data_IF_530193400881
#
_entry.id   IF_530193400881
#
_cell.length_a   1.000
_cell.length_b   1.000
_cell.length_c   1.000
_cell.angle_alpha   90.00
_cell.angle_beta   90.00
_cell.angle_gamma   90.00
#
_symmetry.space_group_name_H-M   'P 1'
#
loop_
_entity.id
_entity.type
_entity.pdbx_description
1 polymer ?
#
# COMPACT_ATOMS: atom_id res chain seq x y z
N UNK A 1 29.53 9.77 -6.56
CA UNK A 1 28.52 10.13 -5.39
C UNK A 1 27.49 11.33 -5.58
N UNK A 2 27.20 11.34 -6.86
CA UNK A 2 26.10 11.89 -7.51
C UNK A 2 24.39 10.98 -7.75
N UNK A 3 25.34 10.04 -8.37
CA UNK A 3 23.96 9.06 -9.30
C UNK A 3 23.04 7.95 -8.38
N UNK A 4 23.76 7.91 -7.34
CA UNK A 4 23.17 7.23 -5.92
C UNK A 4 22.29 7.80 -5.59
N UNK A 5 22.47 9.02 -5.04
CA UNK A 5 21.43 10.33 -4.60
C UNK A 5 20.52 10.62 -5.11
N UNK A 6 20.64 10.60 -6.78
CA UNK A 6 19.28 11.09 -7.71
C UNK A 6 18.15 10.33 -7.53
N UNK A 7 19.30 8.58 -8.04
CA UNK A 7 18.28 7.76 -8.09
C UNK A 7 17.30 7.40 -7.15
N UNK A 8 18.22 7.81 -5.77
CA UNK A 8 17.25 7.49 -4.51
C UNK A 8 15.79 8.66 -4.27
N UNK A 9 16.29 9.81 -4.78
CA UNK A 9 15.30 11.07 -4.85
C UNK A 9 13.93 10.62 -5.53
N UNK A 10 14.42 10.16 -6.86
CA UNK A 10 13.70 10.18 -7.70
C UNK A 10 12.77 8.70 -7.43
N UNK A 11 13.13 7.89 -6.75
CA UNK A 11 12.17 7.06 -6.12
C UNK A 11 11.52 7.19 -5.37
N UNK A 12 11.70 7.96 -3.76
CA UNK A 12 10.92 8.70 -3.36
C UNK A 12 10.20 9.56 -3.70
N UNK A 13 9.98 10.55 -4.60
CA UNK A 13 9.03 11.45 -5.51
C UNK A 13 8.15 10.34 -5.84
N UNK A 14 8.74 9.37 -7.12
CA UNK A 14 7.29 7.99 -6.91
C UNK A 14 6.78 7.54 -5.99
N UNK A 15 7.54 7.09 -5.25
CA UNK A 15 6.15 6.78 -3.84
C UNK A 15 5.50 7.87 -3.42
N UNK A 16 6.08 8.86 -3.22
CA UNK A 16 5.27 10.16 -2.61
C UNK A 16 3.99 10.60 -3.93
N UNK A 17 4.29 10.24 -5.19
CA UNK A 17 3.25 10.40 -5.99
C UNK A 17 1.85 9.10 -5.80
N UNK A 18 2.51 8.13 -5.92
CA UNK A 18 1.66 7.23 -5.83
C UNK A 18 0.55 7.29 -4.07
N UNK A 19 1.19 7.46 -3.28
CA UNK A 19 0.99 7.63 -1.80
C UNK A 19 -0.16 8.88 -2.22
N UNK A 20 0.18 9.73 -2.73
CA UNK A 20 -0.43 10.77 -2.59
C UNK A 20 -2.13 10.25 -3.68
N UNK A 21 -2.19 9.73 -4.51
CA UNK A 21 -2.68 8.84 -5.65
C UNK A 21 -3.97 8.16 -4.66
N UNK A 22 -3.36 7.04 -4.39
CA UNK A 22 -3.97 6.30 -2.95
C UNK A 22 -4.21 6.88 -2.26
N UNK A 23 -4.15 8.28 -1.13
CA UNK A 23 -5.20 8.84 -0.60
C UNK A 23 -6.26 9.50 -0.50
N UNK A 24 -6.19 10.05 -2.25
CA UNK A 24 -7.52 10.56 -2.56
C UNK A 24 -8.36 9.34 -2.80
N UNK A 25 -8.16 8.34 -3.00
CA UNK A 25 -9.25 7.25 -2.90
C UNK A 25 -9.86 6.66 -1.33
N UNK A 26 -8.91 7.22 -0.56
CA UNK A 26 -9.50 6.46 0.90
C UNK A 26 -9.90 7.53 1.78
N UNK A 27 -10.72 7.09 2.71
CA UNK A 27 -11.30 8.18 3.74
C UNK A 27 -10.20 8.64 5.48
N UNK A 28 -10.61 9.58 5.58
CA UNK A 28 -9.98 10.11 6.72
C UNK A 28 -9.35 9.45 7.61
N UNK A 29 -10.08 8.40 8.12
CA UNK A 29 -10.59 7.07 8.85
C UNK A 29 -8.99 6.02 8.69
N UNK A 30 -9.00 5.82 7.35
CA UNK A 30 -8.36 5.20 6.41
C UNK A 30 -6.93 5.47 6.43
N UNK A 31 -6.85 7.20 6.17
CA UNK A 31 -5.74 7.57 5.96
C UNK A 31 -5.39 7.59 7.21
N UNK A 32 -5.27 7.80 8.11
CA UNK A 32 -4.85 7.44 9.58
C UNK A 32 -4.64 6.19 10.19
N UNK A 33 -5.24 5.13 9.73
CA UNK A 33 -5.32 3.79 10.11
C UNK A 33 -3.25 3.65 9.42
N UNK A 34 -3.81 4.35 7.87
CA UNK A 34 -2.27 3.83 6.83
C UNK A 34 -1.19 4.58 7.64
N UNK A 35 -1.58 5.70 8.05
CA UNK A 35 -0.18 6.46 9.19
C UNK A 35 0.49 5.74 10.18
N UNK A 36 -0.44 5.28 10.92
CA UNK A 36 0.18 4.63 11.69
C UNK A 36 1.01 3.13 11.45
N UNK A 37 0.17 2.30 10.27
CA UNK A 37 0.76 1.15 9.78
C UNK A 37 1.95 1.74 9.10
N UNK A 38 2.29 2.79 7.98
CA UNK A 38 3.61 2.90 8.22
C UNK A 38 4.54 3.55 8.72
N UNK A 39 4.44 3.63 10.17
CA UNK A 39 5.18 3.97 11.47
C UNK A 39 5.68 2.48 11.79
N UNK A 40 4.84 1.71 11.72
CA UNK A 40 5.07 0.75 12.66
C UNK A 40 5.52 -0.75 11.58
N UNK A 41 4.89 -0.73 10.46
CA UNK A 41 4.86 -1.54 9.68
C UNK A 41 5.47 -0.91 8.04
N UNK A 42 6.75 -0.44 8.01
CA UNK A 42 6.49 0.77 6.73
C UNK A 42 6.72 -0.24 5.15
N UNK A 43 7.41 -1.73 5.53
CA UNK A 43 7.20 -2.76 4.32
C UNK A 43 5.40 -3.48 3.50
N UNK A 44 4.86 -3.22 4.81
CA UNK A 44 3.24 -3.60 4.73
C UNK A 44 2.63 -2.83 4.05
N UNK A 45 3.24 -1.28 5.00
CA UNK A 45 2.55 0.19 4.22
C UNK A 45 2.46 0.37 3.00
N UNK A 46 4.11 -0.45 2.25
CA UNK A 46 4.44 -0.24 0.92
C UNK A 46 3.31 -1.38 0.08
N UNK A 47 2.92 -2.54 0.39
CA UNK A 47 2.25 -3.05 -0.15
C UNK A 47 1.29 -2.53 -0.26
N UNK A 48 0.51 -2.55 0.84
CA UNK A 48 -0.97 -1.74 0.67
C UNK A 48 -1.05 -0.89 -0.54
N UNK A 49 0.07 0.52 -0.60
CA UNK A 49 -0.33 1.71 -1.62
C UNK A 49 0.04 1.11 -3.02
N UNK A 50 0.70 -0.07 -2.86
CA UNK A 50 1.10 -0.47 -4.29
C UNK A 50 -0.61 -1.21 -5.06
N UNK A 51 -0.76 -1.77 -4.12
CA UNK A 51 -1.83 -2.57 -4.64
C UNK A 51 -3.24 -1.54 -4.90
N UNK A 52 -3.18 -0.69 -3.70
CA UNK A 52 -4.48 0.28 -3.86
C UNK A 52 -4.33 1.38 -5.60
N UNK A 53 -2.98 1.13 -5.58
CA UNK A 53 -2.15 2.08 -7.08
C UNK A 53 -3.04 1.42 -8.29
N UNK A 54 -2.17 0.12 -8.08
CA UNK A 54 -2.75 -0.94 -9.39
C UNK A 54 -4.48 -1.09 -9.30
N UNK A 55 -5.12 -1.22 -8.65
CA UNK A 55 -6.70 -0.82 -8.25
C UNK A 55 -7.20 0.22 -8.80
N UNK A 56 -6.70 1.58 -8.83
CA UNK A 56 -7.05 2.34 -8.97
C UNK A 56 -6.98 2.91 -10.62
N UNK A 57 -5.33 2.45 -10.86
CA UNK A 57 -5.11 2.48 -12.39
C UNK A 57 -5.92 1.51 -13.17
N UNK A 58 -5.97 0.39 -12.99
CA UNK A 58 -7.03 -0.61 -13.39
C UNK A 58 -8.94 0.31 -13.59
N UNK A 59 -9.27 1.06 -12.79
CA UNK A 59 -10.42 1.61 -12.79
C UNK A 59 -11.41 0.38 -11.87
N UNK A 60 -10.34 -0.18 -10.85
CA UNK A 60 -11.40 -1.30 -9.89
C UNK A 60 -12.26 -0.49 -8.95
N UNK A 61 -11.57 0.23 -8.28
CA UNK A 61 -11.84 1.02 -7.28
C UNK A 61 -12.92 2.44 -7.81
N UNK A 62 -14.09 1.98 -7.47
CA UNK A 62 -15.41 2.88 -7.85
C UNK A 62 -15.62 3.78 -6.60
N UNK A 63 -15.42 3.73 -5.38
CA UNK A 63 -15.55 4.10 -4.13
C UNK A 63 -14.51 4.27 -3.62
N UNK A 64 -14.45 4.86 -2.17
CA UNK A 64 -13.40 5.41 -1.10
C UNK A 64 -13.47 4.15 -0.07
N UNK A 65 -11.83 3.71 0.14
CA UNK A 65 -11.58 3.15 1.01
C UNK A 65 -11.82 3.38 2.15
N UNK A 66 -12.53 2.94 2.89
CA UNK A 66 -12.61 3.02 4.23
C UNK A 66 -11.65 2.16 5.38
N UNK A 67 -12.13 2.63 6.71
CA UNK A 67 -11.13 1.96 7.47
C UNK A 67 -10.68 0.15 7.25
N UNK A 68 -12.35 -0.30 7.18
CA UNK A 68 -13.10 -1.49 7.18
C UNK A 68 -12.47 -2.51 5.76
N UNK A 69 -12.67 -1.36 4.93
CA UNK A 69 -12.07 -2.21 3.67
C UNK A 69 -10.34 -2.58 3.54
N UNK A 70 -9.97 -1.05 4.61
CA UNK A 70 -8.57 -0.98 3.97
C UNK A 70 -7.53 -2.19 5.57
N UNK A 71 -8.42 -2.89 6.37
CA UNK A 71 -8.23 -3.63 7.29
C UNK A 71 -8.52 -5.05 6.63
N UNK A 72 -9.53 -5.27 5.34
CA UNK A 72 -9.78 -6.34 4.97
C UNK A 72 -8.21 -6.75 4.24
N UNK A 73 -8.09 -5.58 3.77
CA UNK A 73 -6.80 -5.75 2.43
C UNK A 73 -5.43 -6.06 3.32
N UNK A 74 -5.42 -5.87 4.13
CA UNK A 74 -4.19 -5.91 5.22
C UNK A 74 -4.49 -7.54 5.87
N UNK A 75 -5.48 -8.01 6.31
CA UNK A 75 -5.45 -9.16 6.04
C UNK A 75 -5.79 -10.31 4.76
N UNK A 76 -6.23 -9.88 4.17
CA UNK A 76 -5.82 -10.85 2.97
C UNK A 76 -4.60 -10.91 2.70
N UNK A 77 -3.45 -9.94 2.48
CA UNK A 77 -1.86 -9.78 2.38
C UNK A 77 -1.25 -10.59 3.70
N UNK A 78 -1.80 -11.11 4.54
CA UNK A 78 -1.36 -11.41 5.41
C UNK A 78 -1.57 -12.84 5.23
N UNK A 79 -2.78 -13.07 5.08
CA UNK A 79 -3.33 -14.55 4.99
C UNK A 79 -2.83 -15.19 3.68
N UNK A 80 -2.25 -14.63 2.32
CA UNK A 80 -1.48 -14.61 1.27
C UNK A 80 -0.19 -15.40 1.97
N UNK A 81 0.81 -14.71 2.66
CA UNK A 81 2.03 -15.30 3.35
C UNK A 81 1.78 -16.41 4.26
N UNK A 82 0.31 -16.86 4.58
CA UNK A 82 0.73 -18.13 5.44
C UNK A 82 0.47 -19.27 4.35
N UNK A 83 -0.41 -19.12 3.94
CA UNK A 83 -0.79 -19.95 2.45
C UNK A 83 0.27 -20.37 1.86
N UNK A 84 1.58 -19.89 1.64
CA UNK A 84 2.88 -21.17 1.26
C UNK A 84 3.30 -21.38 2.14
N UNK A 85 2.54 -22.26 2.76
CA UNK A 85 3.39 -24.20 3.54
C UNK A 85 1.71 -24.88 3.02
N UNK A 86 1.72 -24.93 1.80
CA UNK A 86 1.20 -26.71 1.36
C UNK A 86 2.71 -27.07 1.16
N UNK A 87 2.62 -28.07 2.21
CA UNK A 87 3.33 -29.67 2.07
C UNK A 87 3.00 -29.96 1.16
N UNK A 88 4.38 -30.33 -0.13
CA UNK A 88 4.55 -31.35 -0.87
C UNK A 88 4.42 -32.88 -0.03
N UNK A 89 3.05 -34.08 -0.32
CA UNK A 89 2.96 -35.12 -0.20
C UNK A 89 3.93 -35.61 -1.54
#
# INVERSE_FOLDING_TARGET
>A
MNQEMQEQLKLQEQLAQLESSAKQYMTKEAIQRYGNLKVAHPQKALEVIMLLAQLIQNGQLKDKVDDYALKEFLLKTQQQKREFKLMRK
#
